data_IF_823528393572
#
_entry.id   IF_823528393572
#
_cell.length_a   1.000
_cell.length_b   1.000
_cell.length_c   1.000
_cell.angle_alpha   90.00
_cell.angle_beta   90.00
_cell.angle_gamma   90.00
#
_symmetry.space_group_name_H-M   'P 1'
#
loop_
_entity.id
_entity.type
_entity.pdbx_description
1 polymer ?
#
# COMPACT_ATOMS: atom_id res chain seq x y z
N UNK A 1 7.36 -21.74 -4.19
CA UNK A 1 5.34 -21.74 -4.97
C UNK A 1 4.69 -22.30 -3.80
N UNK A 2 4.77 -23.23 -2.98
CA UNK A 2 4.29 -23.54 -2.08
C UNK A 2 4.28 -22.59 -0.59
N UNK A 3 5.13 -21.67 -0.82
CA UNK A 3 4.83 -20.14 0.25
C UNK A 3 3.74 -19.57 0.04
N UNK A 4 3.84 -18.93 -1.55
CA UNK A 4 3.15 -17.96 -2.00
C UNK A 4 1.72 -18.09 -2.51
N UNK A 5 1.84 -19.33 -2.74
CA UNK A 5 0.47 -20.52 -2.87
C UNK A 5 -0.35 -20.56 -1.25
N UNK A 6 0.14 -20.45 0.25
CA UNK A 6 0.09 -20.25 1.24
C UNK A 6 -0.33 -19.19 1.70
N UNK A 7 0.42 -17.88 0.72
CA UNK A 7 0.42 -16.45 1.62
C UNK A 7 -1.30 -15.97 0.96
N UNK A 8 -1.57 -16.62 -0.39
CA UNK A 8 -3.19 -16.41 -1.11
C UNK A 8 -3.89 -17.27 -0.07
N UNK A 9 -3.50 -18.72 0.33
CA UNK A 9 -4.79 -19.67 1.15
C UNK A 9 -4.87 -19.04 1.84
N UNK A 10 -4.70 -18.20 3.04
CA UNK A 10 -4.13 -18.03 4.21
C UNK A 10 -4.82 -16.75 4.54
N UNK A 11 -5.07 -15.98 3.60
CA UNK A 11 -5.43 -14.63 3.70
C UNK A 11 -7.47 -14.79 4.05
N UNK A 12 -7.87 -13.75 4.93
CA UNK A 12 -9.17 -14.03 4.71
C UNK A 12 -9.54 -12.82 3.40
N UNK A 13 -10.60 -13.70 3.29
CA UNK A 13 -10.64 -12.92 1.78
C UNK A 13 -11.88 -11.52 2.11
N UNK A 14 -10.58 -10.67 1.82
CA UNK A 14 -11.72 -9.24 1.83
C UNK A 14 -12.28 -9.25 0.89
N UNK A 15 -13.96 -9.09 0.71
CA UNK A 15 -14.34 -8.71 -0.56
C UNK A 15 -13.68 -7.91 -1.23
N UNK A 16 -13.71 -8.03 -2.68
CA UNK A 16 -13.62 -7.33 -3.63
C UNK A 16 -14.79 -5.57 -3.35
N UNK A 17 -15.70 -5.76 -2.82
CA UNK A 17 -16.52 -4.16 -2.60
C UNK A 17 -16.01 -3.55 -1.39
N UNK A 18 -15.30 -4.49 -0.65
CA UNK A 18 -14.20 -3.60 0.66
C UNK A 18 -13.36 -3.15 0.23
N UNK A 19 -12.63 -3.64 -1.21
CA UNK A 19 -11.40 -2.70 -1.60
C UNK A 19 -12.22 -1.47 -2.72
N UNK A 20 -13.39 -1.45 -2.80
CA UNK A 20 -13.94 -0.77 -3.84
C UNK A 20 -14.13 0.84 -2.84
N UNK A 21 -14.76 1.00 -1.51
CA UNK A 21 -14.82 1.58 -0.77
C UNK A 21 -13.71 2.00 0.10
N UNK A 22 -12.52 0.79 0.01
CA UNK A 22 -11.30 1.63 0.61
C UNK A 22 -10.92 2.80 -0.50
N UNK A 23 -11.05 2.43 -1.33
CA UNK A 23 -10.69 2.82 -2.95
C UNK A 23 -11.23 4.93 -3.07
N UNK A 24 -13.13 4.12 -2.77
CA UNK A 24 -13.61 5.43 -2.75
C UNK A 24 -13.28 6.47 -1.68
N UNK A 25 -13.12 6.13 -0.15
CA UNK A 25 -12.48 6.43 0.61
C UNK A 25 -11.47 7.34 0.63
N UNK A 26 -10.78 6.59 0.23
CA UNK A 26 -9.33 7.07 -0.46
C UNK A 26 -8.86 8.81 -1.57
N UNK A 27 -10.30 8.32 -2.42
CA UNK A 27 -10.14 9.20 -3.46
C UNK A 27 -10.98 10.52 -2.57
N UNK A 28 -11.85 10.24 -1.89
CA UNK A 28 -12.62 11.26 -1.16
C UNK A 28 -11.59 12.25 0.17
N UNK A 29 -10.65 11.80 0.45
CA UNK A 29 -9.70 12.19 1.74
C UNK A 29 -8.40 12.62 0.56
N UNK A 30 -7.98 12.93 -0.56
CA UNK A 30 -7.18 12.91 -1.59
C UNK A 30 -7.88 14.24 -2.43
N UNK A 31 -9.16 14.86 -1.92
CA UNK A 31 -10.07 15.84 -2.55
C UNK A 31 -9.95 16.43 -1.72
N UNK A 32 -9.22 18.09 -1.93
CA UNK A 32 -9.61 19.27 -0.54
C UNK A 32 -10.35 19.91 -1.25
N UNK A 33 -12.25 19.51 -0.38
CA UNK A 33 -13.38 20.03 -0.20
C UNK A 33 -13.95 21.06 -1.52
N UNK A 34 -14.60 20.30 -2.17
CA UNK A 34 -15.99 20.87 -2.71
C UNK A 34 -16.98 20.60 -2.15
N UNK A 35 -17.14 20.47 -0.99
CA UNK A 35 -18.23 19.69 0.11
C UNK A 35 -18.91 21.55 0.32
N UNK A 36 -19.26 22.65 -0.36
CA UNK A 36 -20.14 23.32 0.14
C UNK A 36 -21.90 22.44 0.21
N UNK A 37 -22.63 22.65 1.70
CA UNK A 37 -23.66 22.01 2.09
C UNK A 37 -24.82 22.18 0.23
N UNK A 38 -24.73 21.46 -0.30
CA UNK A 38 -26.15 20.94 -1.03
C UNK A 38 -26.85 20.08 -0.48
N UNK A 39 -28.16 20.31 0.17
CA UNK A 39 -29.33 19.78 0.71
C UNK A 39 -29.37 18.32 -0.28
N UNK A 40 -29.04 17.05 0.75
CA UNK A 40 -29.54 16.08 0.27
C UNK A 40 -30.86 15.91 0.92
N UNK A 41 -32.17 16.37 0.22
CA UNK A 41 -33.16 16.00 0.04
C UNK A 41 -33.75 14.64 -0.13
N UNK A 42 -34.03 13.64 0.94
CA UNK A 42 -34.66 12.07 0.30
C UNK A 42 -35.87 12.77 -0.01
N UNK A 43 -35.98 11.68 -1.67
CA UNK A 43 -37.47 11.80 -1.88
C UNK A 43 -38.09 10.92 -1.01
N UNK A 44 -39.38 11.25 -0.06
CA UNK A 44 -40.00 9.99 0.48
C UNK A 44 -41.13 9.45 -0.10
N UNK A 45 -41.32 8.49 0.52
CA UNK A 45 -42.45 7.38 -0.07
C UNK A 45 -43.76 7.91 -1.09
N UNK A 46 -44.38 6.61 -1.98
CA UNK A 46 -45.43 6.73 -2.38
C UNK A 46 -45.20 5.47 -3.30
N UNK A 47 -45.98 4.24 -3.73
CA UNK A 47 -47.39 3.85 -3.33
C UNK A 47 -47.29 2.50 -3.26
N UNK A 48 -48.45 2.14 -2.13
CA UNK A 48 -48.94 0.96 -2.12
C UNK A 48 -49.84 -0.12 -3.09
N UNK A 49 -49.79 -1.11 -3.38
CA UNK A 49 -51.29 -1.59 -3.72
C UNK A 49 -50.99 -2.99 -3.68
N UNK A 50 -52.25 -3.80 -4.27
CA UNK A 50 -51.98 -5.10 -3.10
C UNK A 50 -52.12 -6.61 -3.47
N UNK A 51 -52.12 -7.54 -2.37
CA UNK A 51 -52.34 -8.65 -2.75
C UNK A 51 -53.10 -9.70 -3.45
N UNK A 52 -52.53 -10.88 -3.39
CA UNK A 52 -53.06 -12.02 -3.58
C UNK A 52 -52.25 -13.17 -3.66
N UNK A 53 -53.15 -14.09 -2.01
CA UNK A 53 -52.78 -14.85 -2.00
C UNK A 53 -53.33 -16.14 -3.21
N UNK A 54 -52.43 -17.35 -3.08
CA UNK A 54 -52.84 -18.62 -4.03
C UNK A 54 -52.32 -19.52 -4.21
N UNK A 55 -52.46 -20.27 -2.90
CA UNK A 55 -52.18 -21.69 -2.40
C UNK A 55 -52.20 -22.59 -3.32
N UNK A 56 -50.93 -23.50 -4.30
CA UNK A 56 -51.65 -25.08 -4.05
C UNK A 56 -49.94 -25.62 -4.38
N UNK A 57 -50.81 -26.50 -3.19
CA UNK A 57 -49.06 -27.71 -2.58
C UNK A 57 -49.43 -28.84 -4.15
N UNK A 58 -48.48 -29.41 -4.65
CA UNK A 58 -48.62 -30.66 -5.34
C UNK A 58 -46.69 -31.69 -4.89
N UNK A 59 -47.38 -32.30 -3.96
CA UNK A 59 -46.37 -33.67 -3.80
C UNK A 59 -46.30 -34.45 -5.01
N UNK A 60 -44.92 -34.88 -5.55
CA UNK A 60 -45.10 -36.35 -5.28
C UNK A 60 -43.40 -36.71 -5.58
N UNK A 61 -43.35 -37.71 -4.96
CA UNK A 61 -42.36 -37.92 -4.14
C UNK A 61 -41.78 -39.15 -5.61
N UNK A 62 -40.69 -39.42 -5.88
CA UNK A 62 -40.27 -40.39 -6.02
C UNK A 62 -38.79 -40.83 -5.70
N UNK A 63 -39.52 -41.97 -4.87
CA UNK A 63 -38.18 -43.22 -3.82
C UNK A 63 -37.15 -43.71 -4.57
N UNK A 64 -35.74 -43.73 -5.21
CA UNK A 64 -34.84 -44.46 -5.02
C UNK A 64 -33.68 -44.72 -4.14
N UNK A 65 -33.87 -45.87 -3.23
CA UNK A 65 -33.36 -46.01 -2.06
C UNK A 65 -31.46 -46.02 -2.95
N UNK A 66 -30.66 -45.15 -2.63
CA UNK A 66 -29.24 -46.27 -2.51
C UNK A 66 -28.58 -45.84 -1.03
N UNK A 67 -28.45 -46.38 -0.13
CA UNK A 67 -27.91 -46.67 1.34
C UNK A 67 -26.19 -45.58 1.11
N UNK A 68 -26.23 -44.68 1.77
CA UNK A 68 -25.25 -43.87 2.26
C UNK A 68 -24.88 -44.06 3.62
N UNK A 69 -24.02 -44.67 4.51
CA UNK A 69 -23.79 -44.57 5.79
C UNK A 69 -23.70 -43.08 5.89
N UNK A 70 -24.56 -42.27 6.50
CA UNK A 70 -23.93 -40.90 7.26
C UNK A 70 -23.19 -40.94 8.18
N UNK A 71 -22.13 -40.31 8.08
CA UNK A 71 -21.24 -40.09 9.02
C UNK A 71 -21.80 -38.92 9.92
N UNK A 72 -21.47 -38.62 11.19
CA UNK A 72 -21.68 -37.26 11.91
C UNK A 72 -21.35 -36.41 11.44
N UNK A 73 -22.52 -34.85 11.22
CA UNK A 73 -22.20 -33.67 11.16
C UNK A 73 -21.25 -33.00 12.35
N UNK A 74 -20.53 -32.63 12.01
CA UNK A 74 -19.47 -31.95 12.42
C UNK A 74 -19.77 -30.66 12.46
N UNK A 75 -20.56 -29.96 14.18
CA UNK A 75 -21.13 -28.77 14.40
C UNK A 75 -19.93 -27.83 14.11
N UNK A 76 -20.39 -27.04 13.00
CA UNK A 76 -19.37 -25.94 12.51
C UNK A 76 -19.47 -24.68 13.71
N UNK A 77 -20.34 -24.72 14.35
CA UNK A 77 -20.95 -23.85 15.29
C UNK A 77 -19.14 -22.57 16.21
N UNK A 78 -18.78 -24.06 16.44
CA UNK A 78 -17.51 -23.14 17.72
C UNK A 78 -16.54 -22.68 17.14
N UNK A 79 -15.91 -23.24 16.02
CA UNK A 79 -14.86 -22.22 15.32
C UNK A 79 -15.34 -21.16 14.59
N UNK A 80 -16.46 -21.19 14.11
CA UNK A 80 -16.96 -19.80 13.46
C UNK A 80 -17.44 -18.51 14.68
N UNK A 81 -17.93 -18.86 15.68
CA UNK A 81 -17.89 -18.03 16.83
C UNK A 81 -16.82 -17.67 17.39
N UNK A 82 -15.89 -18.63 17.27
CA UNK A 82 -14.62 -17.98 17.93
C UNK A 82 -13.53 -17.17 16.65
N UNK A 83 -13.80 -17.33 15.62
CA UNK A 83 -13.14 -16.55 14.43
C UNK A 83 -13.82 -15.14 14.35
N UNK A 84 -15.42 -15.27 14.49
CA UNK A 84 -16.11 -13.99 14.97
C UNK A 84 -15.73 -13.34 15.56
N UNK A 85 -15.44 -13.38 17.06
CA UNK A 85 -14.72 -12.94 17.96
C UNK A 85 -13.35 -12.14 17.93
N UNK A 86 -12.44 -13.18 17.07
CA UNK A 86 -10.65 -12.62 17.08
C UNK A 86 -11.12 -11.20 15.89
N UNK A 87 -12.01 -11.79 14.57
CA UNK A 87 -12.00 -10.54 14.11
C UNK A 87 -12.96 -9.24 14.37
N UNK A 88 -13.69 -9.02 15.82
CA UNK A 88 -13.92 -7.94 16.49
C UNK A 88 -12.98 -7.71 17.24
N UNK A 89 -11.69 -8.26 17.84
CA UNK A 89 -10.78 -7.97 18.57
C UNK A 89 -9.82 -7.02 17.58
N UNK A 90 -9.60 -7.58 16.65
CA UNK A 90 -8.63 -6.98 14.77
C UNK A 90 -9.44 -5.89 14.82
N UNK A 91 -10.95 -6.03 14.66
CA UNK A 91 -11.34 -4.50 14.46
C UNK A 91 -11.35 -3.37 15.02
N UNK A 92 -11.42 -3.67 16.69
CA UNK A 92 -10.90 -2.89 17.61
C UNK A 92 -9.65 -2.54 17.80
N UNK A 93 -8.30 -3.56 17.28
CA UNK A 93 -7.54 -2.94 16.41
C UNK A 93 -7.39 -1.75 15.87
N UNK A 94 -7.72 -1.64 14.64
CA UNK A 94 -7.99 -1.18 13.78
C UNK A 94 -8.32 0.47 14.21
N UNK A 95 -9.61 0.49 15.10
CA UNK A 95 -10.63 1.64 14.98
C UNK A 95 -9.37 2.30 16.13
N UNK A 96 -9.08 1.66 17.21
CA UNK A 96 -7.84 2.10 18.08
C UNK A 96 -6.62 2.94 17.54
N UNK A 97 -6.26 2.22 16.09
CA UNK A 97 -4.93 2.92 15.84
C UNK A 97 -5.67 4.49 15.18
N UNK A 98 -6.57 4.20 14.60
CA UNK A 98 -6.83 5.21 14.06
C UNK A 98 -7.03 6.25 14.61
N UNK A 99 -7.85 6.23 15.83
CA UNK A 99 -8.18 7.00 17.43
C UNK A 99 -6.37 7.34 17.83
N UNK A 100 -5.26 7.10 18.04
CA UNK A 100 -4.99 7.22 18.31
C UNK A 100 -3.68 7.85 17.26
N UNK A 101 -3.86 7.43 16.23
CA UNK A 101 -3.56 8.18 15.51
C UNK A 101 -3.75 9.98 15.14
N UNK A 102 -5.35 10.05 15.38
CA UNK A 102 -6.05 11.52 15.32
C UNK A 102 -5.45 12.25 16.78
N UNK A 103 -5.24 10.90 18.29
CA UNK A 103 -4.77 11.60 19.75
C UNK A 103 -3.75 12.57 19.66
N UNK A 104 -2.52 11.53 18.51
CA UNK A 104 -1.64 12.17 18.21
C UNK A 104 -1.17 13.41 17.84
N UNK A 105 -2.42 13.39 17.01
CA UNK A 105 -2.23 14.79 16.12
C UNK A 105 -3.01 15.90 17.26
N UNK A 106 -4.06 15.68 17.77
CA UNK A 106 -4.30 16.53 18.82
C UNK A 106 -3.43 16.81 19.56
N UNK A 107 -2.61 16.12 20.20
CA UNK A 107 -1.70 16.23 21.39
C UNK A 107 -0.31 17.22 20.79
N UNK A 108 -0.08 17.12 19.73
CA UNK A 108 1.01 17.39 19.03
C UNK A 108 0.24 19.37 18.79
N UNK A 109 -0.82 18.72 17.99
CA UNK A 109 -1.03 20.63 18.13
C UNK A 109 -1.98 21.77 19.75
N UNK A 110 -2.39 20.37 20.30
CA UNK A 110 -2.36 21.35 21.62
C UNK A 110 -1.01 21.67 22.73
N UNK A 111 -0.02 20.98 22.13
CA UNK A 111 1.57 21.18 22.54
C UNK A 111 1.76 22.70 22.04
N UNK A 112 1.69 23.00 20.80
CA UNK A 112 1.66 23.72 19.97
C UNK A 112 1.02 25.30 20.85
N UNK A 113 -0.40 24.95 20.40
CA UNK A 113 -1.04 26.23 21.25
C UNK A 113 -0.18 26.89 22.64
N UNK A 114 0.02 25.66 23.41
CA UNK A 114 0.76 26.08 24.58
C UNK A 114 1.92 26.81 24.47
N UNK A 115 2.91 26.15 23.91
CA UNK A 115 4.30 27.09 22.84
C UNK A 115 3.83 28.09 22.55
N UNK A 116 2.86 28.54 22.25
CA UNK A 116 3.12 29.52 21.48
C UNK A 116 2.53 30.58 22.37
N UNK A 117 1.68 30.62 23.56
CA UNK A 117 1.43 31.05 24.74
C UNK A 117 2.34 31.22 25.71
N UNK A 118 3.18 31.09 25.51
CA UNK A 118 4.71 31.90 26.27
C UNK A 118 5.01 33.34 26.25
N UNK A 119 5.37 33.96 26.73
CA UNK A 119 5.37 35.44 26.77
C UNK A 119 6.36 36.17 26.42
N UNK A 120 6.68 37.04 25.36
CA UNK A 120 7.52 36.87 24.42
C UNK A 120 8.13 38.52 25.09
N UNK A 121 9.74 38.00 25.81
CA UNK A 121 9.85 38.63 26.58
C UNK A 121 11.17 38.91 25.62
N UNK A 122 11.07 40.71 24.81
CA UNK A 122 11.57 41.14 23.97
C UNK A 122 12.67 41.60 24.69
N UNK A 123 14.09 41.50 24.41
CA UNK A 123 14.74 42.70 23.80
C UNK A 123 16.22 42.35 22.64
N UNK A 124 16.58 41.01 23.15
CA UNK A 124 18.03 40.34 21.89
C UNK A 124 17.25 39.40 20.90
N UNK A 125 16.78 39.05 21.52
CA UNK A 125 16.09 37.60 20.86
C UNK A 125 15.48 37.37 19.59
N UNK A 126 15.71 38.36 18.39
CA UNK A 126 14.85 38.20 17.48
C UNK A 126 15.34 37.11 16.38
N UNK A 127 17.06 36.54 16.16
CA UNK A 127 17.95 35.87 16.02
C UNK A 127 17.68 34.17 16.31
N UNK A 128 17.72 34.36 17.63
CA UNK A 128 17.37 33.18 18.24
C UNK A 128 16.02 32.81 18.32
N UNK A 129 14.97 33.62 18.56
CA UNK A 129 13.57 33.10 17.95
C UNK A 129 12.98 32.46 16.93
N UNK A 130 13.78 33.06 15.67
CA UNK A 130 13.96 32.24 14.14
C UNK A 130 14.38 31.56 14.54
N UNK A 131 15.54 31.22 14.95
CA UNK A 131 16.24 29.56 14.94
C UNK A 131 15.10 29.00 15.37
N UNK A 132 14.75 28.99 16.95
CA UNK A 132 13.66 28.58 17.60
C UNK A 132 12.62 28.01 16.61
N UNK A 133 12.23 28.76 16.07
CA UNK A 133 11.19 28.76 15.61
C UNK A 133 11.02 27.60 13.88
N UNK A 134 12.25 27.06 13.52
CA UNK A 134 12.62 27.11 12.44
C UNK A 134 12.65 25.30 12.84
N UNK A 135 13.55 25.33 13.99
CA UNK A 135 13.97 23.90 14.82
C UNK A 135 12.43 23.01 14.89
N UNK A 136 11.50 24.07 15.61
CA UNK A 136 10.37 23.60 15.83
C UNK A 136 9.44 23.32 14.87
N UNK A 137 9.50 23.99 13.71
CA UNK A 137 8.87 23.66 12.43
C UNK A 137 8.84 21.94 11.98
N UNK A 138 10.55 22.30 11.92
CA UNK A 138 11.04 20.91 11.74
C UNK A 138 10.95 19.66 12.39
N UNK A 139 11.04 19.78 13.77
CA UNK A 139 10.47 18.87 14.50
C UNK A 139 9.32 18.18 14.46
N UNK A 140 8.23 19.54 14.27
CA UNK A 140 6.88 19.27 14.29
C UNK A 140 6.50 18.33 12.63
N UNK A 141 7.36 18.49 11.76
CA UNK A 141 6.88 18.01 10.33
C UNK A 141 7.59 16.24 11.04
N UNK A 142 8.98 16.01 11.35
CA UNK A 142 9.36 14.93 11.93
C UNK A 142 7.96 13.82 12.48
N UNK A 143 7.82 14.74 13.81
CA UNK A 143 6.44 13.81 14.31
C UNK A 143 5.34 13.67 13.88
N UNK A 144 5.21 14.49 12.56
CA UNK A 144 3.88 13.93 11.71
C UNK A 144 4.15 13.07 11.20
N UNK A 145 5.68 12.81 10.36
CA UNK A 145 5.89 11.84 9.61
C UNK A 145 6.04 10.36 10.45
N UNK A 146 6.71 10.45 11.60
CA UNK A 146 7.23 9.16 11.76
C UNK A 146 6.12 8.71 12.39
N UNK A 147 4.86 9.37 13.10
CA UNK A 147 3.83 8.32 13.91
C UNK A 147 3.45 7.63 12.95
N UNK A 148 3.03 7.87 11.15
CA UNK A 148 2.55 6.53 11.12
C UNK A 148 3.28 5.99 9.97
N UNK A 149 4.69 6.65 9.55
CA UNK A 149 5.79 5.75 9.62
C UNK A 149 5.58 4.33 10.33
N UNK A 150 5.60 4.70 11.62
CA UNK A 150 5.38 3.72 12.44
C UNK A 150 4.55 2.22 12.98
N UNK A 151 3.45 3.09 12.33
CA UNK A 151 2.04 2.27 12.61
C UNK A 151 1.97 1.13 10.97
N UNK A 152 2.48 1.74 10.52
CA UNK A 152 2.45 1.25 8.95
C UNK A 152 3.56 -0.05 9.12
N UNK A 153 5.03 0.35 9.06
CA UNK A 153 5.58 -0.64 9.71
C UNK A 153 5.26 -1.85 11.00
N UNK A 154 4.65 -1.31 12.19
CA UNK A 154 3.60 -2.38 12.88
C UNK A 154 3.05 -3.03 11.99
N UNK A 155 2.02 -2.41 11.34
CA UNK A 155 1.29 -3.44 10.36
C UNK A 155 2.00 -4.69 8.66
N UNK A 156 3.17 -4.08 8.69
CA UNK A 156 3.77 -4.65 7.91
C UNK A 156 4.56 -6.02 8.76
N UNK A 157 5.40 -5.77 10.16
CA UNK A 157 5.88 -6.47 10.44
C UNK A 157 4.20 -7.75 11.29
N UNK A 158 3.56 -7.64 11.22
CA UNK A 158 2.20 -8.34 11.95
C UNK A 158 1.59 -9.60 10.69
N UNK A 159 2.06 -8.75 9.43
CA UNK A 159 2.09 -9.69 8.48
C UNK A 159 3.18 -10.87 8.59
N UNK A 160 4.51 -10.12 8.40
CA UNK A 160 5.80 -10.94 8.60
C UNK A 160 5.54 -11.84 9.50
N UNK A 161 4.98 -11.47 10.98
CA UNK A 161 4.54 -12.75 11.82
C UNK A 161 3.45 -13.47 11.58
N UNK A 162 2.32 -12.92 10.74
CA UNK A 162 1.60 -14.28 10.22
C UNK A 162 0.08 -13.43 10.60
N UNK A 163 0.16 -12.50 11.45
CA UNK A 163 -0.61 -12.01 11.85
C UNK A 163 -1.97 -10.92 10.84
N UNK A 164 -2.60 -11.65 9.94
CA UNK A 164 -2.52 -10.99 9.04
C UNK A 164 -3.98 -10.12 9.04
N UNK A 165 -4.63 -10.91 9.82
CA UNK A 165 -6.54 -10.01 10.13
C UNK A 165 -5.81 -8.89 11.00
N UNK A 166 -4.98 -8.42 11.88
CA UNK A 166 -4.95 -7.71 12.55
C UNK A 166 -3.77 -6.30 11.76
N UNK A 167 -2.91 -6.72 10.59
CA UNK A 167 -2.02 -6.14 10.17
C UNK A 167 -3.17 -5.39 9.24
N UNK A 168 -4.60 -6.05 8.31
CA UNK A 168 -5.18 -5.44 7.86
C UNK A 168 -5.81 -4.56 8.34
N UNK A 169 -6.67 -4.60 9.65
CA UNK A 169 -7.68 -3.77 10.73
C UNK A 169 -6.42 -2.98 11.22
N UNK A 170 -5.21 -2.88 11.25
CA UNK A 170 -4.20 -1.82 11.63
C UNK A 170 -4.00 -0.75 10.00
N UNK A 171 -4.03 -1.46 8.99
CA UNK A 171 -3.92 -0.49 7.79
C UNK A 171 -4.89 0.10 7.41
N UNK A 172 -6.26 -0.29 7.38
CA UNK A 172 -8.07 0.45 7.48
C UNK A 172 -7.78 1.26 8.40
N UNK A 173 -7.12 1.24 9.77
CA UNK A 173 -7.42 2.30 10.69
C UNK A 173 -6.21 3.37 10.58
N UNK A 174 -4.84 3.19 10.00
CA UNK A 174 -4.40 4.25 9.85
C UNK A 174 -4.95 5.23 8.14
N UNK A 175 -5.79 4.38 7.13
CA UNK A 175 -6.15 4.63 6.13
C UNK A 175 -7.38 6.16 6.59
N UNK A 176 -8.02 5.51 8.00
CA UNK A 176 -9.34 6.01 8.23
C UNK A 176 -8.30 7.38 9.42
N UNK A 177 -7.63 7.20 9.99
CA UNK A 177 -6.71 8.50 10.47
C UNK A 177 -5.97 9.24 9.73
N UNK A 178 -5.21 8.61 9.12
CA UNK A 178 -4.95 9.74 8.21
C UNK A 178 -5.79 10.51 6.85
N UNK A 179 -7.06 9.78 6.64
CA UNK A 179 -8.05 10.67 5.97
C UNK A 179 -8.98 11.80 6.92
N UNK A 180 -9.15 11.47 8.16
CA UNK A 180 -9.70 12.38 8.87
C UNK A 180 -8.45 13.47 9.86
N UNK A 181 -7.47 12.85 9.39
CA UNK A 181 -6.67 14.03 9.41
C UNK A 181 -6.70 15.40 9.53
N UNK A 182 -7.19 15.86 7.84
CA UNK A 182 -7.95 16.99 7.24
C UNK A 182 -8.29 17.73 7.96
N UNK A 183 -9.45 17.42 9.28
CA UNK A 183 -10.30 18.25 9.73
C UNK A 183 -9.49 18.72 10.85
N UNK A 184 -8.05 18.39 11.76
CA UNK A 184 -7.49 18.72 12.32
C UNK A 184 -6.70 19.45 12.27
N UNK A 185 -5.70 18.87 11.15
CA UNK A 185 -4.61 20.06 10.39
C UNK A 185 -4.81 20.92 9.00
N UNK A 186 -4.20 21.68 9.21
CA UNK A 186 -4.36 22.30 7.92
C UNK A 186 -2.85 23.28 7.07
N UNK A 187 -1.89 22.42 7.98
CA UNK A 187 -1.46 22.96 6.93
C UNK A 187 -0.80 21.60 5.74
N UNK A 188 -0.75 22.39 4.69
CA UNK A 188 -0.58 21.75 3.40
C UNK A 188 0.45 21.05 2.97
N UNK A 189 1.72 21.03 3.83
CA UNK A 189 3.13 20.29 3.67
C UNK A 189 2.40 18.25 4.37
N UNK A 190 2.11 19.26 5.56
CA UNK A 190 1.99 17.90 6.09
C UNK A 190 0.84 16.66 5.64
N UNK A 191 -0.18 17.74 5.14
CA UNK A 191 -1.54 17.13 4.19
C UNK A 191 -0.75 16.29 2.95
N UNK A 192 -0.03 16.46 2.91
CA UNK A 192 1.15 15.94 1.11
C UNK A 192 1.53 15.01 1.62
N UNK A 193 2.53 14.77 3.01
CA UNK A 193 2.94 13.41 3.26
C UNK A 193 2.41 12.18 3.44
N UNK A 194 1.04 12.82 3.84
CA UNK A 194 -0.25 11.65 4.53
C UNK A 194 -0.46 11.44 3.04
N UNK A 195 -0.92 12.20 2.66
CA UNK A 195 -1.85 11.66 0.80
C UNK A 195 -0.50 10.41 0.28
N UNK A 196 0.92 10.71 0.52
CA UNK A 196 1.90 9.87 0.13
C UNK A 196 2.13 8.37 0.60
N UNK A 197 2.12 8.65 2.09
CA UNK A 197 1.65 7.55 3.04
C UNK A 197 0.60 6.85 3.40
N UNK A 198 -0.57 7.29 2.68
CA UNK A 198 -2.02 6.57 2.79
C UNK A 198 -1.61 5.72 1.35
N UNK A 199 -0.82 5.73 -0.07
CA UNK A 199 -0.76 4.83 -0.85
C UNK A 199 -0.06 3.37 -0.41
N UNK A 200 0.75 3.78 0.68
CA UNK A 200 1.27 1.89 0.97
C UNK A 200 0.01 1.25 1.74
N UNK A 201 -0.80 1.53 2.52
CA UNK A 201 -1.94 0.74 3.09
C UNK A 201 -2.91 0.60 1.82
N UNK A 202 -2.88 1.63 1.37
CA UNK A 202 -3.85 1.03 0.15
C UNK A 202 -3.44 -0.27 -0.97
N UNK A 203 -2.02 0.11 -1.58
CA UNK A 203 -1.63 -0.48 -2.15
C UNK A 203 -1.41 -2.33 -1.04
N UNK A 204 -1.36 -2.28 0.34
CA UNK A 204 -1.37 -3.43 0.68
C UNK A 204 -2.72 -4.11 0.80
N UNK A 205 -4.09 -2.97 1.15
CA UNK A 205 -4.92 -3.85 1.75
C UNK A 205 -5.51 -4.29 -0.08
N UNK A 206 -5.03 -3.54 -1.42
CA UNK A 206 -5.91 -3.77 -2.67
C UNK A 206 -5.28 -5.79 -2.79
N UNK A 207 -3.58 -5.42 -2.60
CA UNK A 207 -2.95 -6.20 -2.83
C UNK A 207 -3.26 -7.87 -1.64
N UNK A 208 -4.06 -7.58 -1.05
CA UNK A 208 -5.08 -8.81 0.01
C UNK A 208 -6.37 -9.09 0.02
N UNK A 209 -6.82 -7.98 -0.48
CA UNK A 209 -8.17 -8.44 -1.14
C UNK A 209 -8.71 -8.95 -2.65
N UNK A 210 -7.26 -8.94 -3.68
CA UNK A 210 -7.57 -9.21 -4.77
C UNK A 210 -7.91 -11.09 -5.06
N UNK A 211 -9.26 -11.61 -5.50
CA UNK A 211 -9.24 -13.02 -5.92
C UNK A 211 -7.91 -13.36 -6.25
N UNK A 212 -7.61 -14.61 -6.70
CA UNK A 212 -7.13 -15.30 -7.52
C UNK A 212 -7.78 -15.70 -8.56
N UNK A 213 -8.04 -14.96 -9.36
CA UNK A 213 -8.61 -14.92 -10.15
C UNK A 213 -8.44 -15.92 -11.73
N UNK A 214 -7.11 -16.03 -11.83
CA UNK A 214 -6.47 -16.94 -12.98
C UNK A 214 -5.53 -18.23 -12.42
N UNK A 215 -5.36 -18.67 -12.87
CA UNK A 215 -4.36 -20.20 -13.11
C UNK A 215 -3.33 -19.32 -13.00
N UNK A 216 -2.78 -18.15 -13.02
CA UNK A 216 -1.36 -17.57 -13.48
C UNK A 216 -1.38 -16.40 -12.88
N UNK A 217 -0.53 -16.32 -11.94
CA UNK A 217 -0.40 -14.93 -10.78
C UNK A 217 0.14 -13.87 -11.49
N UNK A 218 1.10 -14.15 -12.67
CA UNK A 218 1.33 -13.16 -13.32
C UNK A 218 0.24 -11.92 -13.82
N UNK A 219 -0.94 -12.77 -13.66
CA UNK A 219 -2.13 -11.37 -14.58
C UNK A 219 -2.86 -10.80 -12.97
N UNK A 220 -2.78 -11.68 -11.72
CA UNK A 220 -3.13 -10.59 -11.04
C UNK A 220 -2.63 -9.39 -10.69
N UNK A 221 -1.71 -8.83 -10.71
CA UNK A 221 -0.52 -7.93 -11.22
C UNK A 221 -1.41 -6.95 -11.83
N UNK A 222 -1.90 -7.07 -12.67
CA UNK A 222 -2.55 -6.45 -13.74
C UNK A 222 -3.65 -5.68 -12.64
N UNK A 223 -4.57 -6.68 -12.05
CA UNK A 223 -5.88 -6.18 -11.03
C UNK A 223 -5.50 -5.57 -9.79
N UNK A 224 -4.17 -5.51 -9.36
CA UNK A 224 -3.31 -5.14 -8.04
C UNK A 224 -2.97 -3.62 -8.48
N UNK A 225 -2.60 -3.36 -9.58
CA UNK A 225 -1.89 -1.97 -9.70
C UNK A 225 -2.79 -1.18 -10.63
N UNK A 226 -3.90 -1.70 -11.24
CA UNK A 226 -4.54 -1.14 -12.32
C UNK A 226 -5.81 0.00 -11.55
N UNK A 227 -6.44 -0.49 -10.44
CA UNK A 227 -7.22 0.40 -9.29
C UNK A 227 -6.31 1.42 -8.61
N UNK A 228 -4.78 0.80 -8.43
CA UNK A 228 -3.87 1.83 -7.73
C UNK A 228 -3.54 2.71 -8.21
N UNK A 229 -3.30 2.50 -9.62
CA UNK A 229 -2.93 3.97 -10.50
C UNK A 229 -4.31 4.80 -10.71
N UNK A 230 -5.34 4.86 -10.29
CA UNK A 230 -6.35 5.85 -10.18
C UNK A 230 -6.11 6.89 -8.97
N UNK A 231 -5.73 6.31 -7.68
CA UNK A 231 -5.79 7.67 -6.84
C UNK A 231 -4.38 8.30 -7.18
N UNK A 232 -3.52 7.31 -7.55
CA UNK A 232 -2.32 8.34 -8.14
C UNK A 232 -2.14 9.07 -9.35
N UNK A 233 -3.20 8.62 -10.38
CA UNK A 233 -3.73 10.15 -11.38
C UNK A 233 -3.92 11.02 -10.60
N UNK A 234 -5.15 10.68 -9.77
CA UNK A 234 -5.29 12.04 -9.14
C UNK A 234 -5.14 12.52 -8.05
N UNK A 235 -3.93 12.30 -7.80
CA UNK A 235 -2.54 12.64 -6.91
C UNK A 235 -1.60 13.42 -7.97
N UNK A 236 -0.89 12.53 -8.93
CA UNK A 236 -0.19 13.25 -10.19
C UNK A 236 -1.13 14.57 -10.49
N UNK A 237 -2.21 14.62 -11.31
CA UNK A 237 -3.02 15.85 -11.79
C UNK A 237 -3.05 17.09 -10.69
N UNK A 238 -3.41 16.83 -9.68
CA UNK A 238 -3.91 17.15 -8.46
C UNK A 238 -2.85 18.37 -7.49
N UNK A 239 -1.29 17.42 -7.66
CA UNK A 239 -0.47 17.76 -7.40
C UNK A 239 0.06 19.82 -7.89
N UNK A 240 0.64 20.36 -6.61
CA UNK A 240 1.64 21.47 -7.11
C UNK A 240 3.26 21.30 -7.71
N UNK A 241 3.50 20.37 -7.64
CA UNK A 241 4.96 20.04 -7.95
C UNK A 241 4.95 19.89 -9.45
N UNK A 242 6.14 20.27 -10.27
CA UNK A 242 6.48 20.18 -11.52
C UNK A 242 5.86 18.81 -11.78
N UNK A 243 6.02 18.18 -13.39
CA UNK A 243 6.41 16.86 -13.77
C UNK A 243 7.36 16.61 -13.38
N UNK A 244 9.00 17.29 -13.96
CA UNK A 244 9.87 17.14 -13.21
C UNK A 244 10.44 16.94 -12.37
N UNK A 245 9.75 17.75 -11.41
CA UNK A 245 10.02 17.35 -9.97
C UNK A 245 10.19 15.76 -9.55
N UNK A 246 8.59 15.53 -9.80
CA UNK A 246 8.35 14.24 -9.53
C UNK A 246 9.15 13.34 -10.71
N UNK A 247 10.16 13.69 -11.57
CA UNK A 247 10.86 12.67 -12.36
C UNK A 247 10.40 12.52 -13.42
N UNK A 248 9.09 12.80 -14.08
CA UNK A 248 8.46 12.35 -15.14
C UNK A 248 9.46 13.33 -16.27
N UNK A 249 10.55 12.85 -16.76
CA UNK A 249 11.32 13.68 -17.64
C UNK A 249 12.26 12.49 -18.65
N UNK A 250 12.64 12.54 -19.64
CA UNK A 250 12.92 12.46 -20.82
C UNK A 250 14.70 12.78 -21.32
N UNK A 251 15.15 13.62 -20.28
CA UNK A 251 16.66 14.11 -20.20
C UNK A 251 17.55 12.64 -19.86
N UNK A 252 18.15 12.68 -20.69
CA UNK A 252 19.54 11.51 -20.63
C UNK A 252 18.43 9.94 -21.02
N UNK A 253 17.35 10.02 -21.72
CA UNK A 253 16.55 8.53 -21.68
C UNK A 253 17.48 7.47 -21.85
N UNK A 254 18.46 7.50 -23.14
CA UNK A 254 19.05 6.04 -23.64
C UNK A 254 20.32 6.09 -22.55
N UNK A 255 20.62 6.85 -21.96
CA UNK A 255 21.90 6.40 -21.05
C UNK A 255 21.43 5.91 -20.37
N UNK A 256 20.21 5.81 -19.34
CA UNK A 256 19.50 5.37 -18.22
C UNK A 256 18.78 3.95 -19.00
N UNK A 257 18.53 4.05 -19.98
CA UNK A 257 18.26 2.45 -20.31
C UNK A 257 19.47 1.93 -20.20
N UNK A 258 20.43 2.18 -21.09
CA UNK A 258 21.44 1.46 -21.00
C UNK A 258 22.21 0.86 -19.93
N UNK A 259 21.94 1.82 -18.79
CA UNK A 259 22.52 1.60 -17.84
C UNK A 259 21.30 0.85 -16.80
N UNK A 260 20.18 0.49 -16.80
CA UNK A 260 19.21 0.05 -15.77
C UNK A 260 19.12 -1.70 -16.67
N UNK A 261 19.67 -2.14 -17.70
CA UNK A 261 20.14 -3.56 -17.86
C UNK A 261 21.07 -4.16 -17.03
N UNK A 262 22.07 -3.74 -17.15
CA UNK A 262 23.54 -4.59 -16.49
C UNK A 262 22.99 -4.38 -14.79
N UNK A 263 22.74 -3.34 -14.25
CA UNK A 263 21.87 -2.64 -12.70
C UNK A 263 21.11 -3.74 -12.50
N UNK A 264 19.81 -3.73 -13.19
CA UNK A 264 19.09 -4.83 -12.72
C UNK A 264 18.93 -6.05 -12.89
N UNK A 265 20.20 -6.93 -13.59
CA UNK A 265 20.45 -8.40 -13.83
C UNK A 265 21.05 -8.40 -12.14
N UNK A 266 22.16 -7.82 -11.63
CA UNK A 266 22.80 -7.82 -10.78
C UNK A 266 22.02 -7.61 -9.11
N UNK A 267 21.11 -6.51 -9.08
CA UNK A 267 20.29 -6.26 -8.35
C UNK A 267 19.50 -7.50 -8.30
N UNK A 268 18.91 -7.80 -9.12
CA UNK A 268 17.64 -9.00 -9.61
C UNK A 268 18.25 -10.12 -8.99
N UNK A 269 19.69 -10.17 -9.59
CA UNK A 269 20.51 -12.04 -9.20
C UNK A 269 20.63 -11.82 -7.56
N UNK A 270 20.89 -10.24 -6.71
CA UNK A 270 21.07 -10.85 -5.56
C UNK A 270 19.61 -10.93 -4.76
N UNK A 271 18.82 -10.58 -5.45
CA UNK A 271 16.99 -11.02 -4.74
C UNK A 271 16.88 -11.83 -4.91
N UNK A 272 17.15 -13.05 -5.75
CA UNK A 272 16.96 -14.14 -6.29
C UNK A 272 17.61 -15.05 -5.74
N UNK A 273 18.78 -14.99 -4.94
CA UNK A 273 19.78 -15.52 -3.94
C UNK A 273 18.96 -15.57 -2.90
N UNK A 274 18.04 -14.58 -1.89
CA UNK A 274 17.68 -13.98 -1.05
C UNK A 274 16.16 -15.19 -1.38
N UNK A 275 15.55 -15.18 -1.86
CA UNK A 275 14.09 -15.75 -1.71
C UNK A 275 13.56 -16.64 -2.79
N UNK A 276 14.34 -17.20 -3.67
CA UNK A 276 14.50 -18.26 -4.75
C UNK A 276 13.20 -18.34 -4.91
N UNK A 277 12.67 -17.66 -5.67
CA UNK A 277 11.38 -17.49 -6.50
C UNK A 277 11.09 -18.76 -7.61
N UNK A 278 10.17 -18.80 -7.83
CA UNK A 278 9.33 -19.94 -9.20
C UNK A 278 9.53 -18.65 -9.91
N UNK A 279 9.35 -19.48 -11.70
CA UNK A 279 8.86 -18.78 -13.10
C UNK A 279 7.73 -18.14 -13.04
N UNK A 280 7.19 -17.11 -12.96
CA UNK A 280 5.67 -16.34 -13.10
C UNK A 280 5.26 -16.68 -14.99
N UNK A 281 6.13 -17.03 -15.75
CA UNK A 281 6.09 -17.63 -17.09
C UNK A 281 6.37 -18.78 -17.24
N UNK A 282 5.57 -19.54 -18.29
CA UNK A 282 5.26 -21.10 -18.74
C UNK A 282 7.04 -21.49 -19.65
N UNK A 283 7.70 -20.47 -20.60
CA UNK A 283 8.79 -20.49 -21.11
C UNK A 283 9.38 -19.55 -21.43
N UNK A 284 10.63 -19.40 -22.14
CA UNK A 284 10.83 -17.95 -22.36
C UNK A 284 10.67 -17.29 -23.79
N UNK A 285 9.61 -18.16 -24.35
CA UNK A 285 9.61 -17.26 -25.96
C UNK A 285 9.27 -16.01 -25.27
N UNK A 286 9.63 -15.45 -26.91
CA UNK A 286 9.50 -13.98 -27.37
C UNK A 286 8.27 -13.25 -26.30
N UNK A 287 6.87 -14.30 -26.61
CA UNK A 287 5.57 -13.80 -26.20
C UNK A 287 5.51 -13.28 -24.81
N UNK A 288 6.06 -14.76 -24.51
CA UNK A 288 6.45 -14.91 -22.87
C UNK A 288 7.05 -13.75 -22.09
N UNK A 289 8.35 -13.64 -22.20
CA UNK A 289 8.80 -12.41 -21.82
C UNK A 289 8.76 -10.74 -22.40
N UNK A 290 7.55 -10.62 -23.46
CA UNK A 290 7.00 -9.40 -23.75
C UNK A 290 6.24 -9.06 -23.02
N UNK A 291 5.01 -10.32 -22.71
CA UNK A 291 3.97 -10.37 -21.47
C UNK A 291 4.44 -9.88 -20.25
N UNK A 292 5.59 -10.53 -19.55
CA UNK A 292 6.50 -10.65 -18.31
C UNK A 292 6.88 -8.84 -18.52
N UNK A 293 7.58 -9.02 -18.88
CA UNK A 293 8.14 -7.30 -19.29
C UNK A 293 6.99 -5.93 -19.03
N UNK A 294 5.86 -6.19 -19.91
CA UNK A 294 4.67 -5.50 -20.08
C UNK A 294 4.53 -5.59 -18.64
N UNK A 295 4.05 -6.51 -17.49
CA UNK A 295 3.32 -6.13 -17.05
C UNK A 295 4.57 -5.58 -15.62
N UNK A 296 5.72 -6.39 -15.62
CA UNK A 296 6.65 -5.80 -14.70
C UNK A 296 7.16 -4.13 -14.80
N UNK A 297 7.57 -4.22 -15.65
CA UNK A 297 7.56 -2.66 -15.86
C UNK A 297 6.71 -1.16 -15.82
N UNK A 298 5.78 -1.57 -16.35
CA UNK A 298 4.63 -0.84 -16.85
C UNK A 298 3.25 -1.09 -15.78
N UNK A 299 3.25 -2.00 -14.67
CA UNK A 299 2.26 -2.39 -13.80
C UNK A 299 2.32 -1.92 -12.43
N UNK A 300 3.49 -3.22 -12.05
CA UNK A 300 4.40 -3.23 -11.28
C UNK A 300 5.31 -1.92 -10.93
N UNK A 301 6.48 -1.82 -11.39
CA UNK A 301 7.82 -1.13 -11.18
C UNK A 301 7.42 0.36 -11.98
N UNK A 302 6.23 0.55 -12.62
CA UNK A 302 5.65 2.40 -12.77
C UNK A 302 4.94 2.33 -11.68
N UNK A 303 3.97 1.74 -11.11
CA UNK A 303 3.11 2.48 -9.85
C UNK A 303 4.00 2.06 -8.79
N UNK A 304 4.93 1.44 -8.53
CA UNK A 304 5.45 1.36 -7.21
C UNK A 304 6.82 2.73 -7.35
N UNK A 305 7.35 3.16 -8.30
CA UNK A 305 8.44 3.77 -8.25
C UNK A 305 7.49 5.47 -7.90
N UNK A 306 6.31 5.33 -8.77
CA UNK A 306 5.48 6.35 -8.71
C UNK A 306 5.39 6.72 -6.77
N UNK A 307 4.53 6.11 -6.43
CA UNK A 307 4.43 6.15 -5.03
C UNK A 307 5.46 6.02 -4.24
N UNK A 308 6.76 5.49 -4.18
CA UNK A 308 8.08 5.31 -3.49
C UNK A 308 8.90 7.02 -3.50
N UNK A 309 9.25 6.79 -5.12
CA UNK A 309 10.31 8.24 -5.47
C UNK A 309 9.49 9.78 -5.77
N UNK A 310 8.31 9.38 -7.41
CA UNK A 310 7.91 10.17 -7.42
C UNK A 310 7.07 11.33 -6.45
N UNK A 311 5.92 10.53 -5.82
CA UNK A 311 5.60 10.89 -4.60
C UNK A 311 6.14 10.93 -3.06
N UNK A 312 6.39 9.93 -2.71
CA UNK A 312 6.76 9.59 -1.14
C UNK A 312 8.00 10.29 -0.90
N UNK A 313 8.91 10.25 -1.69
CA UNK A 313 10.25 10.20 -1.77
C UNK A 313 10.47 12.06 -1.72
N UNK A 314 10.52 12.45 -2.70
CA UNK A 314 10.10 13.98 -3.12
C UNK A 314 9.16 14.63 -2.29
N UNK A 315 8.20 14.34 -1.25
CA UNK A 315 7.46 15.03 -0.61
C UNK A 315 8.23 15.35 0.73
N UNK A 316 8.67 13.62 0.79
CA UNK A 316 9.68 13.92 2.40
C UNK A 316 11.05 14.61 1.90
N UNK A 317 11.57 15.03 0.77
CA UNK A 317 12.71 15.81 0.55
C UNK A 317 12.46 16.99 0.57
N UNK A 318 11.11 17.60 0.27
CA UNK A 318 10.78 18.80 0.80
C UNK A 318 10.27 19.43 2.43
N UNK A 319 10.08 18.70 2.65
CA UNK A 319 9.23 18.27 3.67
C UNK A 319 10.79 17.93 5.04
N UNK A 320 11.61 17.20 5.25
CA UNK A 320 12.76 17.05 5.75
C UNK A 320 13.90 17.22 5.41
N UNK A 321 14.78 16.46 5.89
CA UNK A 321 16.64 16.68 5.13
C UNK A 321 16.26 15.22 3.90
N UNK A 322 17.24 14.63 3.09
CA UNK A 322 17.07 14.14 2.13
C UNK A 322 17.47 12.82 2.80
N UNK A 323 18.48 12.38 3.34
CA UNK A 323 19.08 11.57 4.51
C UNK A 323 18.17 10.91 4.73
N UNK A 324 16.70 12.05 5.61
CA UNK A 324 15.89 10.81 6.41
C UNK A 324 14.38 10.82 5.43
N UNK A 325 14.18 11.49 4.30
CA UNK A 325 13.69 10.99 3.52
C UNK A 325 14.63 9.66 1.70
N UNK A 326 15.37 9.49 2.19
CA UNK A 326 16.06 8.18 1.50
C UNK A 326 15.92 7.49 2.42
N UNK A 327 16.20 7.21 3.74
CA UNK A 327 16.38 6.58 5.08
C UNK A 327 14.50 5.91 5.12
N UNK A 328 13.43 6.74 5.33
CA UNK A 328 12.66 6.45 5.21
C UNK A 328 11.61 5.71 4.65
N UNK A 329 11.92 6.26 3.22
CA UNK A 329 11.69 5.66 1.96
C UNK A 329 12.00 4.11 1.44
N UNK A 330 12.96 3.50 2.09
CA UNK A 330 14.31 2.98 1.47
C UNK A 330 13.98 1.18 2.69
N UNK A 331 13.31 1.89 3.99
CA UNK A 331 12.81 0.91 5.57
C UNK A 331 11.40 0.74 5.19
N UNK A 332 10.38 1.60 4.04
CA UNK A 332 9.04 1.19 3.77
C UNK A 332 8.70 0.09 2.90
N UNK A 333 9.75 0.78 1.82
CA UNK A 333 9.89 -0.09 0.62
C UNK A 333 10.15 -2.05 0.98
N UNK A 334 11.45 -1.48 1.74
CA UNK A 334 11.76 -3.45 2.38
C UNK A 334 10.34 -3.76 2.98
N UNK A 335 9.88 -3.20 3.84
CA UNK A 335 8.60 -3.95 4.81
C UNK A 335 7.62 -3.86 4.11
N UNK A 336 7.40 -3.29 3.14
CA UNK A 336 6.44 -3.67 1.92
C UNK A 336 6.55 -5.03 0.90
N UNK A 337 7.95 -5.28 1.30
CA UNK A 337 8.15 -7.14 0.66
C UNK A 337 8.01 -7.84 2.11
N UNK A 338 7.16 -7.71 3.16
CA UNK A 338 7.28 -8.17 4.07
C UNK A 338 6.21 -9.72 3.90
N UNK A 339 5.35 -9.79 3.43
CA UNK A 339 4.86 -10.92 2.29
C UNK A 339 5.58 -12.18 1.90
N UNK A 340 6.52 -11.91 1.46
CA UNK A 340 7.34 -12.57 1.13
C UNK A 340 8.03 -14.03 2.39
N UNK A 341 7.90 -13.28 3.36
CA UNK A 341 7.94 -13.83 5.10
C UNK A 341 9.46 -14.58 5.52
N UNK A 342 10.59 -13.62 4.84
CA UNK A 342 11.94 -13.72 5.01
C UNK A 342 12.33 -12.36 5.53
N UNK A 343 12.90 -12.73 6.70
CA UNK A 343 13.79 -11.39 7.33
C UNK A 343 14.92 -10.69 6.08
N UNK A 344 15.69 -11.64 5.31
CA UNK A 344 16.91 -11.48 4.09
C UNK A 344 15.52 -10.51 3.32
N UNK A 345 14.67 -10.73 2.46
CA UNK A 345 14.30 -10.30 1.83
C UNK A 345 13.94 -8.64 2.03
N UNK A 346 13.38 -8.59 3.30
CA UNK A 346 13.06 -7.22 4.14
C UNK A 346 14.18 -6.44 3.84
N UNK A 347 15.38 -6.89 3.67
CA UNK A 347 16.56 -6.22 4.41
C UNK A 347 16.96 -6.05 2.49
N UNK A 348 17.29 -6.64 2.07
CA UNK A 348 17.66 -6.42 0.89
C UNK A 348 16.49 -5.83 -0.17
N UNK A 349 15.49 -5.70 -0.38
CA UNK A 349 14.61 -4.73 -0.82
C UNK A 349 15.06 -3.54 -0.29
N UNK A 350 14.84 -3.12 1.19
CA UNK A 350 15.35 -1.92 1.46
C UNK A 350 16.56 -1.17 1.16
N UNK A 351 17.66 -2.29 0.91
CA UNK A 351 18.81 -1.96 0.26
C UNK A 351 18.77 -1.67 -0.83
N UNK A 352 18.20 -2.32 -1.68
CA UNK A 352 17.99 -1.89 -3.05
C UNK A 352 17.14 -0.79 -3.11
N UNK A 353 15.90 -0.84 -2.71
CA UNK A 353 15.21 0.79 -2.30
C UNK A 353 16.38 1.95 -2.14
N UNK A 354 17.08 1.59 -1.61
CA UNK A 354 18.53 3.12 -1.18
C UNK A 354 19.28 3.50 -2.04
N UNK A 355 19.70 2.01 -3.27
CA UNK A 355 20.33 2.27 -4.30
C UNK A 355 19.31 3.16 -4.84
N UNK A 356 17.89 3.01 -5.29
CA UNK A 356 17.34 3.37 -5.97
C UNK A 356 16.64 4.45 -6.10
N UNK A 357 16.82 5.06 -4.62
CA UNK A 357 16.13 6.12 -3.89
C UNK A 357 17.77 7.57 -4.17
N UNK A 358 18.69 7.07 -4.04
CA UNK A 358 20.01 7.65 -4.13
C UNK A 358 20.02 8.09 -5.57
N UNK A 359 19.72 7.05 -6.15
CA UNK A 359 19.92 6.81 -8.22
C UNK A 359 18.56 8.43 -8.48
N UNK A 360 17.96 8.14 -7.92
CA UNK A 360 16.50 8.90 -8.28
C UNK A 360 16.45 10.57 -7.68
N UNK A 361 17.46 10.26 -6.44
CA UNK A 361 17.70 11.83 -5.93
C UNK A 361 18.79 12.45 -7.10
N UNK A 362 19.60 11.84 -7.19
CA UNK A 362 20.63 12.39 -8.07
C UNK A 362 20.34 12.56 -9.63
N UNK A 363 19.38 11.68 -9.95
CA UNK A 363 19.25 11.32 -11.89
C UNK A 363 17.60 12.33 -12.17
N UNK A 364 16.81 12.93 -10.85
CA UNK A 364 15.37 12.99 -11.15
C UNK A 364 14.77 12.23 -12.22
N UNK A 365 15.06 11.20 -12.48
CA UNK A 365 14.28 10.27 -13.36
C UNK A 365 13.90 9.12 -13.30
N UNK A 366 12.46 9.55 -13.07
CA UNK A 366 11.22 8.26 -13.05
C UNK A 366 11.38 7.11 -14.37
N UNK A 367 11.80 7.33 -15.17
CA UNK A 367 12.01 6.29 -16.41
C UNK A 367 13.23 5.55 -16.27
N UNK A 368 14.18 5.80 -16.05
CA UNK A 368 15.01 5.25 -15.72
C UNK A 368 14.94 4.49 -14.27
N UNK A 369 14.17 4.37 -13.49
CA UNK A 369 14.17 3.82 -12.16
C UNK A 369 13.07 3.06 -12.31
N UNK A 370 12.02 2.79 -12.92
CA UNK A 370 11.01 2.41 -13.45
C UNK A 370 11.35 1.17 -14.49
N UNK A 371 12.25 1.08 -15.14
CA UNK A 371 13.09 0.50 -16.27
C UNK A 371 13.81 -0.25 -15.09
N UNK A 372 14.30 0.09 -14.65
CA UNK A 372 15.79 -0.89 -13.76
C UNK A 372 14.98 -1.60 -12.52
N UNK A 373 13.75 -1.01 -12.02
CA UNK A 373 12.97 -2.12 -11.29
C UNK A 373 11.98 -2.69 -12.18
N UNK A 374 11.16 -2.47 -12.93
CA UNK A 374 10.98 -3.40 -13.92
C UNK A 374 11.71 -4.50 -14.43
N UNK A 375 13.13 -4.44 -14.74
CA UNK A 375 14.23 -5.42 -15.64
C UNK A 375 14.14 -6.35 -14.12
N UNK A 376 14.79 -5.67 -13.08
CA UNK A 376 15.01 -6.57 -11.94
C UNK A 376 13.65 -7.57 -11.51
N UNK A 377 12.56 -7.09 -11.83
CA UNK A 377 11.59 -8.43 -11.73
C UNK A 377 11.59 -9.03 -12.91
N UNK A 378 11.96 -8.66 -14.11
CA UNK A 378 11.96 -9.73 -15.26
C UNK A 378 13.25 -10.62 -14.81
N UNK A 379 14.33 -10.26 -14.03
CA UNK A 379 14.97 -11.21 -14.39
C UNK A 379 14.69 -12.34 -12.82
N UNK A 380 14.29 -11.54 -11.84
CA UNK A 380 13.87 -12.19 -10.81
C UNK A 380 12.61 -13.44 -11.00
N UNK A 381 11.46 -13.00 -11.46
CA UNK A 381 10.36 -13.68 -11.83
C UNK A 381 10.54 -14.28 -12.83
N UNK A 382 11.50 -13.83 -14.41
CA UNK A 382 11.38 -14.79 -15.74
C UNK A 382 12.64 -15.62 -15.72
N UNK A 383 13.53 -14.94 -15.71
CA UNK A 383 14.83 -15.30 -16.39
C UNK A 383 15.67 -16.09 -15.58
N UNK A 384 15.88 -15.75 -14.50
CA UNK A 384 17.22 -15.98 -13.05
C UNK A 384 16.14 -17.83 -12.63
N UNK A 385 14.73 -18.10 -12.39
CA UNK A 385 13.88 -19.08 -12.17
C UNK A 385 14.20 -20.55 -13.09
N UNK A 386 14.12 -20.15 -14.38
CA UNK A 386 14.51 -20.74 -15.65
C UNK A 386 15.80 -21.09 -15.49
N UNK A 387 17.03 -20.51 -15.66
CA UNK A 387 18.43 -21.07 -15.50
C UNK A 387 18.60 -21.82 -13.95
N UNK A 388 18.82 -21.12 -12.95
CA UNK A 388 18.97 -21.81 -11.52
C UNK A 388 18.11 -22.18 -10.98
N UNK A 389 17.09 -22.72 -11.01
CA UNK A 389 15.81 -23.54 -10.31
C UNK A 389 16.27 -25.08 -9.76
N UNK A 390 17.50 -25.59 -10.82
CA UNK A 390 17.86 -26.42 -10.43
C UNK A 390 19.46 -26.56 -9.99
N UNK A 391 19.75 -24.93 -9.86
CA UNK A 391 20.89 -24.87 -9.64
C UNK A 391 20.99 -24.72 -7.69
N UNK A 392 21.09 -25.97 -6.93
CA UNK A 392 21.66 -25.83 -5.63
C UNK A 392 22.97 -25.42 -5.12
N UNK A 393 23.23 -24.23 -4.85
CA UNK A 393 24.51 -24.09 -4.39
C UNK A 393 24.71 -24.60 -2.85
N UNK A 394 25.20 -25.61 -2.90
CA UNK A 394 25.55 -26.38 -1.66
C UNK A 394 24.68 -27.19 -1.05
#
# INVERSE_FOLDING_TARGET
MQKLISFHKTSEKLSPVISALILTLVLLAIFPGTASAGNFELPSSALTGPVSDGISTEILQDETDYGFTLLPYENPSLFQKIGWYVDIIYMFGGICTGILILLTHRHITALEQKLAEFPNKKFELTRFDEISQEIFKTERLRLFTLAPVLFIALAELLIFSGRMGLAVWIHIGILIGLSLSNMLIKDLKILRIYQALMLLPVLRLINLSMPVFFETTLYAFVFIYSPLAIPLAVIVMHQKDSLEEIGITTKNFLSYVALSLPLSFLLGLGEYLTIRTGYLIPDLSFESLLKLTIIMVFFVGLVEELIFRSILQTRLEQALSVKEALLITSILFGLMHSGYGTFHEILYTGFVGLLMGIAFYKTRSLPFIVLMHGFINVFLFGILPHYLSSWTPF
#
